data_IF_864554738998
#
_entry.id   IF_864554738998
#
_cell.length_a   1.000
_cell.length_b   1.000
_cell.length_c   1.000
_cell.angle_alpha   90.00
_cell.angle_beta   90.00
_cell.angle_gamma   90.00
#
_symmetry.space_group_name_H-M   'P 1'
#
loop_
_entity.id
_entity.type
_entity.pdbx_description
1 polymer ?
#
# COMPACT_ATOMS: atom_id res chain seq x y z
N UNK A 1 1.18 10.27 21.87
CA UNK A 1 2.04 10.50 22.02
C UNK A 1 2.18 11.76 20.65
N UNK A 2 2.74 12.83 20.80
CA UNK A 2 2.87 14.07 19.70
C UNK A 2 1.21 14.04 18.86
N UNK A 3 0.80 15.04 18.51
CA UNK A 3 -0.64 15.44 17.94
C UNK A 3 0.11 16.57 16.46
N UNK A 4 0.59 16.23 15.80
CA UNK A 4 0.87 16.29 14.14
C UNK A 4 -0.20 15.52 14.07
N UNK A 5 -0.19 15.85 12.36
CA UNK A 5 -1.22 14.48 11.28
C UNK A 5 -1.16 13.49 11.37
N UNK A 6 -0.13 12.30 11.61
CA UNK A 6 -0.33 11.02 12.36
C UNK A 6 -1.44 10.94 13.62
N UNK A 7 -0.71 11.33 14.33
CA UNK A 7 -1.17 11.75 16.25
C UNK A 7 -2.66 11.78 15.73
N UNK A 8 -3.29 12.58 15.03
CA UNK A 8 -4.83 13.15 14.74
C UNK A 8 -4.95 12.22 13.95
N UNK A 9 -4.61 11.03 13.01
CA UNK A 9 -4.97 10.44 12.60
C UNK A 9 -5.04 8.85 13.22
N UNK A 10 -4.16 8.87 14.19
CA UNK A 10 -4.32 7.99 15.28
C UNK A 10 -5.45 8.06 16.05
N UNK A 11 -5.40 9.46 16.91
CA UNK A 11 -6.20 9.45 17.69
C UNK A 11 -8.00 9.25 16.83
N UNK A 12 -8.63 9.57 15.29
CA UNK A 12 -9.69 9.65 14.61
C UNK A 12 -9.70 7.99 14.58
N UNK A 13 -8.84 7.15 14.14
CA UNK A 13 -8.65 5.76 13.85
C UNK A 13 -9.11 5.22 15.12
N UNK A 14 -8.29 5.06 16.35
CA UNK A 14 -8.95 4.73 17.75
C UNK A 14 -10.08 4.97 17.94
N UNK A 15 -10.89 6.04 17.90
CA UNK A 15 -12.24 6.83 18.58
C UNK A 15 -12.89 5.66 17.83
N UNK A 16 -12.73 5.43 16.16
CA UNK A 16 -13.38 5.14 15.38
C UNK A 16 -13.45 3.52 15.94
N UNK A 17 -12.70 2.97 16.23
CA UNK A 17 -12.77 1.55 17.03
C UNK A 17 -12.91 1.13 18.16
N UNK A 18 -13.51 2.14 18.54
CA UNK A 18 -14.96 2.28 20.71
C UNK A 18 -13.25 2.11 21.25
N UNK A 19 -12.33 2.84 20.67
CA UNK A 19 -11.56 3.19 22.23
C UNK A 19 -11.50 4.44 22.61
N UNK A 20 -11.23 4.93 23.97
CA UNK A 20 -10.88 6.33 24.60
C UNK A 20 -10.07 6.12 24.51
N UNK A 21 -9.60 7.37 24.05
CA UNK A 21 -8.28 8.02 23.34
C UNK A 21 -7.96 8.86 24.40
N UNK A 22 -6.76 9.18 24.87
CA UNK A 22 -5.95 10.45 25.67
C UNK A 22 -4.78 10.93 24.62
N UNK A 23 -4.61 12.04 24.49
CA UNK A 23 -3.60 12.47 23.56
C UNK A 23 -2.83 13.47 24.12
N UNK A 24 -1.43 13.30 24.34
CA UNK A 24 -0.28 14.35 25.03
C UNK A 24 0.70 14.85 23.92
N UNK A 25 1.16 15.81 24.56
CA UNK A 25 1.73 16.62 23.24
C UNK A 25 3.06 17.55 24.22
N UNK A 26 3.82 17.49 23.72
CA UNK A 26 5.59 18.37 24.58
C UNK A 26 5.23 19.63 24.69
N UNK A 27 4.23 20.02 23.33
CA UNK A 27 3.86 21.67 22.69
C UNK A 27 2.64 22.09 23.47
N UNK A 28 2.78 23.38 23.82
CA UNK A 28 1.39 24.16 24.10
C UNK A 28 0.48 24.20 23.58
N UNK A 29 0.70 24.28 22.04
CA UNK A 29 -0.26 24.52 21.37
C UNK A 29 0.09 23.93 19.89
N UNK A 30 -0.62 22.73 20.13
CA UNK A 30 -0.30 21.09 18.97
C UNK A 30 -1.35 21.94 17.64
N UNK A 31 0.16 21.79 16.29
CA UNK A 31 -0.84 22.39 15.09
C UNK A 31 -2.24 21.75 14.87
N UNK A 32 -2.32 20.22 15.67
CA UNK A 32 -3.57 19.74 14.94
C UNK A 32 -4.70 19.61 16.81
N UNK A 33 -4.32 20.60 17.42
CA UNK A 33 -5.22 20.68 19.08
C UNK A 33 -6.92 21.34 18.05
N UNK A 34 -7.16 21.96 17.77
CA UNK A 34 -8.33 22.53 17.13
C UNK A 34 -8.91 21.47 16.75
N UNK A 35 -8.42 21.23 15.09
CA UNK A 35 -8.93 19.39 14.86
C UNK A 35 -9.65 18.58 15.55
N UNK A 36 -8.20 18.26 16.58
CA UNK A 36 -9.02 17.09 17.59
C UNK A 36 -9.84 17.55 17.92
N UNK A 37 -10.18 18.95 18.91
CA UNK A 37 -11.53 18.83 19.26
C UNK A 37 -12.90 19.10 18.14
N UNK A 38 -12.51 19.44 17.15
CA UNK A 38 -13.89 19.13 16.70
C UNK A 38 -13.97 18.12 16.19
N UNK A 39 -12.90 16.96 14.95
CA UNK A 39 -12.96 15.70 14.74
C UNK A 39 -13.31 14.52 16.01
N UNK A 40 -12.82 14.95 17.39
CA UNK A 40 -12.75 13.82 18.04
C UNK A 40 -12.99 14.30 20.02
N UNK A 41 -14.22 15.01 20.03
CA UNK A 41 -14.51 15.42 20.91
C UNK A 41 -14.40 14.45 22.67
N UNK A 42 -14.52 13.61 22.04
CA UNK A 42 -14.23 12.22 23.06
C UNK A 42 -12.80 12.12 23.40
N UNK A 43 -11.61 12.64 22.78
CA UNK A 43 -10.19 12.16 23.64
C UNK A 43 -9.96 13.28 24.57
N UNK A 44 -8.99 13.13 25.21
CA UNK A 44 -8.81 14.55 26.34
C UNK A 44 -7.15 15.06 25.45
N UNK A 45 -6.86 16.41 25.18
CA UNK A 45 -5.57 16.96 25.32
C UNK A 45 -4.87 17.25 26.42
N UNK A 46 -3.52 16.46 26.81
CA UNK A 46 -2.70 16.84 27.80
C UNK A 46 -1.53 17.37 27.13
N UNK A 47 -1.02 18.81 28.30
CA UNK A 47 0.44 19.22 27.81
C UNK A 47 1.48 18.29 28.79
N UNK A 48 2.67 18.15 27.68
CA UNK A 48 3.46 17.45 28.70
C UNK A 48 3.47 16.00 28.11
N UNK A 49 4.46 14.81 28.69
CA UNK A 49 4.73 13.81 28.87
C UNK A 49 4.68 13.18 29.72
N UNK A 50 3.89 13.19 30.74
CA UNK A 50 3.96 12.36 32.18
C UNK A 50 3.82 11.07 32.43
N UNK A 51 4.72 10.30 33.08
CA UNK A 51 4.35 8.71 33.34
C UNK A 51 2.95 8.66 33.73
N UNK A 52 2.10 9.36 34.41
CA UNK A 52 1.13 9.22 35.42
C UNK A 52 -0.18 8.86 33.89
N UNK A 53 0.35 9.64 32.72
CA UNK A 53 -0.59 9.57 31.30
C UNK A 53 -1.08 7.95 31.01
N UNK A 54 0.04 7.05 31.65
CA UNK A 54 -0.11 5.56 31.08
C UNK A 54 -1.05 5.07 32.57
N UNK A 55 -1.49 5.16 32.85
CA UNK A 55 -2.46 4.90 34.01
C UNK A 55 -3.95 4.33 33.50
N UNK A 56 -4.00 3.12 33.43
CA UNK A 56 -5.24 2.19 32.87
C UNK A 56 -4.94 2.32 30.91
N UNK A 57 -3.85 2.51 30.49
CA UNK A 57 -3.42 2.59 29.06
C UNK A 57 -2.95 0.86 28.70
N UNK A 58 -3.82 0.21 27.40
CA UNK A 58 -3.39 -0.51 27.18
C UNK A 58 -2.41 -0.75 26.16
N UNK A 59 -2.63 0.73 25.30
CA UNK A 59 -1.44 1.03 23.72
C UNK A 59 -1.05 1.69 24.07
N UNK A 60 0.42 2.62 23.86
CA UNK A 60 0.83 3.88 23.66
C UNK A 60 1.24 3.96 21.96
N UNK A 61 0.56 5.11 21.42
CA UNK A 61 0.93 5.33 19.97
C UNK A 61 1.47 6.43 19.76
N UNK A 62 2.75 6.37 19.30
CA UNK A 62 3.98 7.52 18.93
C UNK A 62 4.32 7.89 17.71
N UNK A 63 3.60 9.62 17.82
CA UNK A 63 4.62 9.94 16.14
C UNK A 63 5.22 10.05 15.88
N UNK A 64 5.80 9.41 13.95
CA UNK A 64 6.87 9.79 14.18
C UNK A 64 8.11 10.80 14.51
N UNK A 65 7.60 11.65 14.51
CA UNK A 65 8.25 13.24 14.66
C UNK A 65 8.45 13.47 16.23
N UNK A 66 8.69 12.53 16.94
CA UNK A 66 8.97 12.44 18.82
C UNK A 66 10.27 11.60 18.37
N UNK A 67 11.31 12.51 18.92
CA UNK A 67 12.57 11.54 18.91
C UNK A 67 12.33 10.33 20.11
N UNK A 68 12.69 9.34 19.84
CA UNK A 68 13.13 8.15 20.92
C UNK A 68 13.80 8.57 22.44
N UNK A 69 14.50 9.15 22.01
CA UNK A 69 16.19 9.87 22.87
C UNK A 69 15.72 10.70 23.63
N UNK A 70 14.87 11.27 23.16
CA UNK A 70 14.52 12.90 23.93
C UNK A 70 14.10 12.83 25.47
N UNK A 71 14.66 13.32 26.56
CA UNK A 71 14.37 13.02 27.79
C UNK A 71 12.82 12.54 27.83
N UNK A 72 11.93 13.42 28.28
CA UNK A 72 10.52 13.05 28.17
C UNK A 72 9.89 12.38 27.89
N UNK A 73 10.04 11.63 26.18
CA UNK A 73 9.76 10.42 25.83
C UNK A 73 10.33 9.40 26.04
N UNK A 74 11.52 9.18 26.29
CA UNK A 74 12.62 7.96 26.76
C UNK A 74 12.04 7.57 27.98
N UNK A 75 12.04 8.77 29.16
CA UNK A 75 10.97 7.72 30.58
C UNK A 75 9.94 7.48 30.07
N UNK A 76 8.81 8.03 29.37
CA UNK A 76 7.66 7.78 29.33
C UNK A 76 7.68 6.05 28.44
N UNK A 77 8.41 5.96 27.62
CA UNK A 77 8.74 4.90 26.71
C UNK A 77 9.19 3.84 27.65
N UNK A 78 10.35 3.88 28.30
CA UNK A 78 10.78 3.01 29.51
C UNK A 78 9.40 2.49 30.28
N UNK A 79 8.65 3.46 30.90
CA UNK A 79 7.60 3.17 31.59
C UNK A 79 6.74 2.62 31.08
N UNK A 80 6.43 2.56 29.46
CA UNK A 80 5.50 1.53 29.41
C UNK A 80 6.03 0.04 29.16
N UNK A 81 7.21 0.14 28.53
CA UNK A 81 8.23 -1.09 27.95
C UNK A 81 7.86 -2.05 30.11
N UNK A 82 8.33 -1.12 30.85
CA UNK A 82 8.21 -2.04 32.30
C UNK A 82 6.79 -2.44 32.87
N UNK A 83 5.93 -1.62 32.28
CA UNK A 83 4.41 -1.93 32.72
C UNK A 83 4.02 -3.16 31.21
N UNK A 84 4.79 -3.31 30.47
CA UNK A 84 4.41 -4.80 29.32
C UNK A 84 3.34 -3.26 28.56
N UNK A 85 2.96 -2.16 28.39
CA UNK A 85 2.22 -1.76 27.26
C UNK A 85 3.04 -1.56 26.21
N UNK A 86 2.00 -2.17 25.38
CA UNK A 86 2.97 -2.09 23.80
C UNK A 86 2.92 -0.41 23.49
N UNK A 87 4.23 -0.90 22.90
CA UNK A 87 4.35 1.07 21.65
C UNK A 87 4.32 0.85 20.23
N UNK A 88 3.57 1.49 19.74
CA UNK A 88 3.14 1.32 18.07
C UNK A 88 3.53 2.67 17.88
N UNK A 89 3.49 2.88 15.97
CA UNK A 89 3.12 4.08 15.34
C UNK A 89 1.92 3.52 14.57
N UNK A 90 2.06 4.84 13.54
CA UNK A 90 0.75 4.91 12.66
C UNK A 90 0.91 3.53 12.05
N UNK A 91 2.00 3.09 10.98
CA UNK A 91 1.77 2.26 10.17
C UNK A 91 1.96 0.89 11.00
N UNK A 92 2.36 0.73 12.06
CA UNK A 92 1.58 -0.56 12.84
C UNK A 92 0.48 -0.89 12.88
N UNK A 93 -0.59 0.51 13.25
CA UNK A 93 -1.84 0.21 13.15
C UNK A 93 -2.81 0.32 12.07
N UNK A 94 -1.72 0.81 10.81
CA UNK A 94 -2.32 0.18 9.35
C UNK A 94 -2.05 -0.89 9.22
N UNK A 95 -0.97 -1.16 9.38
CA UNK A 95 -0.75 -2.75 8.68
C UNK A 95 -1.92 -4.00 9.87
N UNK A 96 -1.98 -3.41 10.87
CA UNK A 96 -2.76 -3.76 11.85
C UNK A 96 -4.52 -3.87 11.80
N UNK A 97 -4.59 -2.77 10.92
CA UNK A 97 -6.01 -2.94 10.19
C UNK A 97 -6.55 -3.32 8.77
N UNK A 98 -5.50 -3.49 7.80
CA UNK A 98 -5.54 -4.16 6.47
C UNK A 98 -5.77 -5.76 6.99
N UNK A 99 -4.92 -6.10 7.39
CA UNK A 99 -5.30 -7.42 8.78
C UNK A 99 -6.55 -8.12 9.34
N UNK A 100 -6.76 -7.44 9.47
CA UNK A 100 -8.53 -7.29 10.31
C UNK A 100 -9.05 -6.73 9.32
N UNK A 101 -9.63 -5.84 8.23
CA UNK A 101 -10.20 -5.94 7.38
C UNK A 101 -10.14 -7.00 6.30
N UNK A 102 -8.74 -7.76 6.43
CA UNK A 102 -8.49 -9.11 5.28
C UNK A 102 -9.29 -9.86 6.01
N UNK A 103 -9.87 -10.09 6.91
CA UNK A 103 -10.18 -11.01 8.34
C UNK A 103 -11.76 -10.97 8.23
N UNK A 104 -12.43 -9.61 8.25
CA UNK A 104 -13.82 -9.44 7.98
C UNK A 104 -14.77 -9.18 6.91
N UNK A 105 -13.94 -8.76 6.18
CA UNK A 105 -14.48 -8.48 5.12
C UNK A 105 -13.56 -8.88 3.81
N UNK A 106 -12.66 -9.69 3.76
CA UNK A 106 -11.99 -10.44 2.80
C UNK A 106 -11.13 -9.21 2.16
N UNK A 107 -11.20 -8.16 2.24
CA UNK A 107 -10.28 -6.97 1.91
C UNK A 107 -8.49 -7.02 2.18
N UNK A 108 -8.04 -7.29 0.64
CA UNK A 108 -6.33 -7.71 0.65
C UNK A 108 -6.34 -7.30 -0.75
N UNK A 109 -5.87 -5.92 -0.48
CA UNK A 109 -5.06 -4.60 -1.40
C UNK A 109 -3.35 -5.72 -1.51
N UNK A 110 -3.31 -4.98 -2.55
CA UNK A 110 -1.94 -4.98 -2.68
C UNK A 110 -1.03 -3.92 -1.98
N UNK A 111 0.24 -4.16 -2.01
CA UNK A 111 0.81 -3.12 -0.53
C UNK A 111 2.28 -2.98 -1.40
N UNK A 112 2.79 -1.63 -1.97
CA UNK A 112 3.74 -1.43 -2.74
C UNK A 112 4.50 -0.37 -1.50
N UNK A 113 5.71 -0.44 -0.87
CA UNK A 113 6.43 0.38 0.11
C UNK A 113 7.87 0.79 -0.76
N UNK A 114 8.05 2.33 -0.41
CA UNK A 114 9.17 2.83 -1.18
C UNK A 114 9.63 3.35 0.32
N UNK A 115 11.23 3.32 0.42
CA UNK A 115 11.84 4.38 1.07
C UNK A 115 13.36 4.52 0.41
N UNK A 116 14.12 5.00 1.42
CA UNK A 116 15.65 5.54 0.66
C UNK A 116 15.67 7.24 1.20
N UNK A 117 16.82 7.69 1.35
CA UNK A 117 17.66 8.73 1.56
C UNK A 117 16.66 9.92 0.54
N UNK A 118 16.48 9.62 -0.84
CA UNK A 118 16.42 10.36 -2.31
C UNK A 118 15.73 9.55 -2.70
N UNK A 119 14.87 10.84 -3.62
CA UNK A 119 13.90 9.90 -4.79
C UNK A 119 12.78 9.14 -4.32
N UNK A 120 12.38 9.05 -3.16
CA UNK A 120 10.88 8.61 -2.56
C UNK A 120 10.07 9.04 -3.13
N UNK A 121 9.65 10.03 -2.72
CA UNK A 121 8.58 11.37 -3.94
C UNK A 121 8.04 10.90 -5.45
N UNK A 122 9.41 10.81 -5.95
CA UNK A 122 9.23 10.65 -7.25
C UNK A 122 9.23 9.11 -7.87
N UNK A 123 9.53 8.24 -7.08
CA UNK A 123 8.91 7.10 -7.37
C UNK A 123 8.10 6.57 -7.35
N UNK A 124 7.23 7.54 -5.68
CA UNK A 124 5.81 6.59 -5.22
C UNK A 124 5.40 7.25 -5.97
N UNK A 125 4.95 8.41 -6.73
CA UNK A 125 4.05 9.00 -7.37
C UNK A 125 4.14 8.68 -8.82
N UNK A 126 5.25 7.77 -9.21
CA UNK A 126 5.42 7.53 -10.28
C UNK A 126 5.06 6.14 -10.54
N UNK A 127 4.81 4.97 -9.76
CA UNK A 127 4.19 3.55 -8.93
C UNK A 127 3.19 3.88 -9.31
N UNK A 128 2.44 4.96 -8.34
CA UNK A 128 0.76 5.17 -8.12
C UNK A 128 0.58 5.25 -9.37
N UNK A 129 1.02 6.01 -10.29
CA UNK A 129 0.87 6.75 -11.92
C UNK A 129 0.32 5.25 -12.98
N UNK A 130 1.64 4.65 -12.93
CA UNK A 130 1.73 3.35 -13.55
C UNK A 130 0.71 2.07 -13.11
N UNK A 131 0.27 2.06 -11.38
CA UNK A 131 -0.74 1.39 -11.07
C UNK A 131 -2.01 1.36 -11.56
N UNK A 132 -2.29 2.94 -11.35
CA UNK A 132 -3.50 3.88 -11.63
C UNK A 132 -3.61 3.66 -14.05
N UNK A 133 -2.79 3.65 -14.50
CA UNK A 133 -2.70 3.49 -15.39
C UNK A 133 -3.14 2.07 -16.23
N UNK A 134 -2.91 0.99 -15.25
CA UNK A 134 -2.95 -0.47 -15.26
C UNK A 134 -4.49 -0.76 -15.04
N UNK A 135 -5.07 0.22 -14.76
CA UNK A 135 -6.63 0.23 -14.05
C UNK A 135 -6.95 -0.01 -12.92
N UNK A 136 -6.49 0.13 -12.17
CA UNK A 136 -6.56 -0.56 -10.63
C UNK A 136 -6.62 0.91 -9.15
N UNK A 137 -7.45 0.75 -8.59
CA UNK A 137 -7.09 1.70 -7.61
C UNK A 137 -6.86 1.83 -6.93
N UNK A 138 -5.66 3.00 -6.62
CA UNK A 138 -4.48 3.46 -5.60
C UNK A 138 -5.15 4.10 -4.95
N UNK A 139 -4.40 3.84 -3.18
CA UNK A 139 -4.12 4.60 -2.42
C UNK A 139 -2.89 5.00 -2.25
N UNK A 140 -2.64 6.05 -2.13
CA UNK A 140 -1.53 6.82 -2.37
C UNK A 140 -1.10 7.29 -0.47
N UNK A 141 -0.11 7.42 -0.01
CA UNK A 141 -0.22 8.07 1.31
C UNK A 141 0.91 7.82 1.93
N UNK A 142 1.30 7.89 2.88
CA UNK A 142 2.52 7.62 4.20
C UNK A 142 3.27 9.03 4.32
N UNK A 143 4.71 8.81 4.14
CA UNK A 143 5.09 10.63 4.35
C UNK A 143 5.07 11.64 3.45
N UNK A 144 4.74 11.59 2.21
CA UNK A 144 4.16 12.47 1.37
C UNK A 144 2.10 12.45 1.69
N UNK A 145 1.62 13.14 2.17
CA UNK A 145 0.23 13.24 2.55
C UNK A 145 -0.73 12.98 1.88
N UNK A 146 -1.72 12.43 2.07
CA UNK A 146 -2.48 11.98 3.46
C UNK A 146 -1.89 11.18 4.17
N UNK A 147 -2.12 10.83 5.91
CA UNK A 147 -1.55 9.86 6.66
C UNK A 147 -2.12 8.61 5.94
N UNK A 148 -1.33 7.49 6.31
CA UNK A 148 -1.94 5.88 6.43
C UNK A 148 -3.73 6.02 6.63
N UNK A 149 -3.67 5.98 7.66
CA UNK A 149 -5.54 6.18 8.74
C UNK A 149 -6.30 6.80 8.41
N UNK A 150 -5.97 7.72 7.79
CA UNK A 150 -6.91 9.38 7.17
C UNK A 150 -7.08 8.46 6.11
N UNK A 151 -6.31 7.84 4.82
CA UNK A 151 -6.33 7.77 3.85
C UNK A 151 -7.66 6.28 3.88
N UNK A 152 -7.22 5.29 4.95
CA UNK A 152 -7.81 4.16 4.92
C UNK A 152 -9.54 4.65 5.35
N UNK A 153 -9.62 5.19 6.13
CA UNK A 153 -10.78 5.66 6.98
C UNK A 153 -11.44 6.47 6.06
N UNK A 154 -11.15 7.14 5.26
CA UNK A 154 -12.18 7.84 4.33
C UNK A 154 -12.59 7.50 3.33
N UNK A 155 -11.59 5.94 2.31
CA UNK A 155 -11.71 5.07 1.90
C UNK A 155 -12.84 4.40 2.34
N UNK A 156 -13.05 3.64 3.39
CA UNK A 156 -13.73 3.01 4.24
C UNK A 156 -15.17 3.84 4.54
N UNK A 157 -15.22 5.03 4.75
CA UNK A 157 -16.60 5.51 4.90
C UNK A 157 -17.42 5.97 3.43
N UNK A 158 -16.73 6.22 2.18
CA UNK A 158 -17.20 6.35 0.94
C UNK A 158 -17.26 4.26 0.13
N UNK A 159 -16.75 3.18 0.88
CA UNK A 159 -17.05 2.31 0.70
C UNK A 159 -18.91 2.31 0.68
N UNK A 160 -20.07 1.80 -0.26
CA UNK A 160 -20.66 0.98 -0.17
C UNK A 160 -21.05 0.24 0.86
N UNK A 161 -22.15 0.15 1.81
CA UNK A 161 -22.32 -0.91 2.74
C UNK A 161 -22.89 -1.79 1.59
N UNK A 162 -22.75 -3.49 1.93
CA UNK A 162 -23.56 -4.09 1.09
C UNK A 162 -24.63 -3.74 1.56
N UNK A 163 -25.45 -3.73 0.40
CA UNK A 163 -27.06 -4.47 0.82
C UNK A 163 -26.92 -5.89 1.32
N UNK A 164 -27.65 -5.54 2.68
CA UNK A 164 -28.19 -6.74 2.91
C UNK A 164 -29.13 -7.35 2.16
N UNK A 165 -29.63 -8.10 1.51
CA UNK A 165 -30.33 -8.88 0.70
C UNK A 165 -31.37 -9.33 2.00
N UNK A 166 -32.74 -8.48 1.94
CA UNK A 166 -33.51 -8.40 3.08
C UNK A 166 -33.68 -10.19 2.52
N UNK A 167 -33.26 -11.34 3.42
CA UNK A 167 -33.63 -12.65 2.92
C UNK A 167 -35.43 -12.34 3.18
N UNK A 168 -36.22 -12.87 2.27
CA UNK A 168 -37.66 -12.36 1.94
C UNK A 168 -38.15 -13.96 2.84
N UNK A 169 -38.32 -13.34 4.52
CA UNK A 169 -38.82 -13.81 5.17
C UNK A 169 -40.59 -13.72 4.93
N UNK A 170 -40.72 -14.20 4.03
CA UNK A 170 -42.61 -14.51 3.67
C UNK A 170 -43.67 -15.10 5.06
N UNK A 171 -43.60 -13.49 5.60
CA UNK A 171 -44.66 -13.31 6.76
C UNK A 171 -46.02 -13.01 5.84
N UNK A 172 -47.09 -13.94 5.37
CA UNK A 172 -48.25 -13.09 5.16
C UNK A 172 -48.83 -12.62 6.53
N UNK A 173 -48.41 -11.31 6.64
CA UNK A 173 -49.57 -10.69 7.71
C UNK A 173 -51.15 -10.13 6.68
N UNK A 174 -52.03 -11.24 7.53
CA UNK A 174 -53.71 -10.75 7.45
C UNK A 174 -53.98 -9.01 7.35
N UNK A 175 -54.12 -8.75 6.68
CA UNK A 175 -55.02 -7.08 6.49
C UNK A 175 -55.96 -7.20 7.42
N UNK A 176 -56.18 -6.70 8.25
CA UNK A 176 -56.93 -5.80 9.16
C UNK A 176 -57.45 -4.52 8.71
N UNK A 177 -58.16 -3.90 8.14
CA UNK A 177 -58.55 -2.49 8.31
C UNK A 177 -58.78 -1.98 9.62
N UNK A 178 -58.20 -1.19 9.70
CA UNK A 178 -59.33 0.29 10.06
C UNK A 178 -58.45 1.71 10.19
N UNK A 179 -59.44 2.59 9.69
CA UNK A 179 -59.41 3.97 9.67
C UNK A 179 -58.93 4.85 10.73
N UNK A 180 -58.66 5.84 10.07
CA UNK A 180 -58.84 7.24 10.67
C UNK A 180 -57.34 7.58 11.56
N UNK A 181 -57.13 9.35 11.55
CA UNK A 181 -57.43 10.77 10.91
C UNK A 181 -56.33 11.28 11.18
N UNK A 182 -56.35 12.52 10.36
CA UNK A 182 -55.47 13.85 9.86
C UNK A 182 -55.08 14.27 11.04
N UNK A 183 -54.21 14.77 10.42
CA UNK A 183 -53.56 16.16 10.79
C UNK A 183 -52.08 16.38 10.41
N UNK A 184 -51.62 17.49 9.54
CA UNK A 184 -51.38 18.86 8.93
C UNK A 184 -49.67 18.75 9.44
N UNK A 185 -49.28 19.00 8.09
CA UNK A 185 -47.99 19.59 7.90
C UNK A 185 -48.44 21.22 7.89
N UNK A 186 -47.63 22.30 7.86
CA UNK A 186 -46.04 22.61 7.18
C UNK A 186 -44.60 23.35 7.83
N UNK A 187 -44.01 23.37 7.49
CA UNK A 187 -43.12 24.36 7.14
C UNK A 187 -42.13 24.75 6.94
N UNK A 188 -41.85 24.73 5.55
CA UNK A 188 -40.06 25.22 4.83
C UNK A 188 -39.17 26.17 5.70
N UNK A 189 -37.89 26.38 5.46
CA UNK A 189 -37.09 27.32 4.95
C UNK A 189 -35.80 26.96 5.04
N UNK A 190 -35.33 27.52 3.65
CA UNK A 190 -34.66 27.56 2.86
C UNK A 190 -33.58 28.26 3.81
N UNK A 191 -32.30 27.98 3.61
CA UNK A 191 -31.09 28.85 3.96
C UNK A 191 -29.86 28.51 2.62
N UNK A 192 -29.68 29.41 1.61
CA UNK A 192 -28.58 29.12 0.78
C UNK A 192 -27.39 29.65 2.08
N UNK A 193 -26.30 28.60 1.54
CA UNK A 193 -24.75 29.66 2.17
C UNK A 193 -24.11 29.22 1.28
N UNK A 194 -23.41 30.48 0.39
CA UNK A 194 -22.63 30.48 -0.54
C UNK A 194 -21.53 30.06 -0.54
N UNK A 195 -20.75 29.27 -1.55
CA UNK A 195 -19.49 28.73 -1.58
C UNK A 195 -18.74 29.64 -1.61
N UNK A 196 -17.92 29.61 -0.69
CA UNK A 196 -16.59 30.83 -0.12
C UNK A 196 -15.67 29.87 -1.24
N UNK A 197 -15.06 30.57 -2.56
CA UNK A 197 -13.79 30.04 -2.93
C UNK A 197 -12.54 30.76 -1.89
N UNK A 198 -11.96 28.91 -1.87
CA UNK A 198 -10.59 29.09 -1.37
C UNK A 198 -9.66 29.35 -2.57
N UNK A 199 -9.02 30.68 -2.41
CA UNK A 199 -7.90 31.09 -3.31
C UNK A 199 -6.67 30.35 -3.06
N UNK A 200 -5.93 29.75 -4.30
CA UNK A 200 -5.13 28.97 -4.71
C UNK A 200 -3.86 30.24 -4.24
N UNK A 201 -2.66 29.42 -3.74
CA UNK A 201 -1.32 30.18 -3.58
C UNK A 201 -1.24 30.37 -4.83
N UNK A 202 -0.01 31.48 -4.78
CA UNK A 202 0.47 32.33 -5.74
C UNK A 202 1.72 31.51 -6.32
N UNK A 203 2.40 30.95 -7.45
CA UNK A 203 3.62 31.10 -7.85
C UNK A 203 4.58 32.40 -7.59
N UNK A 204 5.43 32.23 -7.20
CA UNK A 204 6.32 32.87 -7.53
C UNK A 204 7.87 32.39 -8.11
N UNK A 205 8.18 32.93 -9.50
CA UNK A 205 9.25 32.67 -10.51
C UNK A 205 10.44 32.11 -9.70
N UNK A 206 11.10 31.33 -10.85
CA UNK A 206 12.80 31.17 -11.23
C UNK A 206 12.23 31.36 -13.17
N UNK A 207 12.65 31.81 -12.99
CA UNK A 207 12.69 32.24 -14.72
C UNK A 207 14.34 31.92 -15.08
N UNK A 208 14.52 31.03 -15.77
CA UNK A 208 15.84 30.71 -16.89
C UNK A 208 15.04 29.88 -18.38
N UNK A 209 15.80 30.59 -19.22
CA UNK A 209 15.51 29.77 -20.39
C UNK A 209 16.15 29.56 -20.49
N UNK A 210 15.47 27.59 -21.53
CA UNK A 210 16.58 26.56 -22.33
C UNK A 210 15.52 26.93 -23.61
N UNK A 211 16.43 26.92 -24.57
CA UNK A 211 16.33 27.43 -26.21
C UNK A 211 16.32 26.14 -26.51
N UNK A 212 14.51 26.48 -27.28
CA UNK A 212 14.55 25.39 -28.20
C UNK A 212 14.47 24.96 -29.34
N UNK A 213 15.19 24.08 -29.43
CA UNK A 213 15.65 24.00 -30.50
C UNK A 213 14.48 22.94 -31.79
N UNK A 214 13.48 23.43 -32.63
CA UNK A 214 12.61 22.80 -33.49
C UNK A 214 13.56 22.31 -34.38
N UNK A 215 13.47 20.67 -35.04
CA UNK A 215 13.96 20.57 -36.40
C UNK A 215 12.79 19.66 -36.53
N UNK A 216 11.69 19.63 -37.32
CA UNK A 216 10.75 18.46 -37.48
C UNK A 216 11.33 18.36 -39.30
N UNK A 217 12.02 16.95 -39.41
CA UNK A 217 12.41 16.40 -40.98
C UNK A 217 10.61 15.48 -41.51
N UNK A 218 10.03 16.10 -42.03
CA UNK A 218 9.15 15.31 -42.19
C UNK A 218 9.40 14.07 -43.59
N UNK A 219 9.30 12.74 -43.38
CA UNK A 219 9.60 11.93 -43.79
C UNK A 219 7.84 11.25 -45.08
N UNK A 220 8.00 11.83 -46.17
CA UNK A 220 7.26 11.61 -47.40
C UNK A 220 6.70 9.99 -47.65
N UNK A 221 5.70 10.32 -47.70
CA UNK A 221 4.72 8.56 -47.48
C UNK A 221 4.92 8.14 -48.84
N UNK A 222 5.60 7.32 -49.04
CA UNK A 222 5.53 6.30 -50.35
C UNK A 222 5.22 4.27 -49.98
N UNK A 223 4.28 4.27 -50.11
CA UNK A 223 4.44 2.85 -50.12
C UNK A 223 3.96 2.29 -51.36
N UNK A 224 4.64 1.06 -51.38
CA UNK A 224 4.36 0.05 -52.29
C UNK A 224 3.24 -0.77 -51.99
N UNK A 225 1.65 -1.12 -52.76
CA UNK A 225 0.92 -2.28 -52.35
C UNK A 225 2.15 -3.60 -53.19
N UNK A 226 1.75 -4.74 -52.00
CA UNK A 226 2.04 -6.23 -52.32
C UNK A 226 0.57 -6.75 -53.14
N UNK A 227 0.72 -7.05 -53.63
CA UNK A 227 -0.71 -8.06 -54.26
C UNK A 227 -0.65 -9.11 -52.98
N UNK A 228 -1.80 -9.45 -52.91
CA UNK A 228 -1.78 -10.93 -52.13
C UNK A 228 -1.55 -12.47 -52.89
N UNK A 229 -0.22 -13.39 -52.50
CA UNK A 229 -0.22 -14.34 -52.89
C UNK A 229 -1.31 -15.44 -52.18
N UNK A 230 -2.18 -16.17 -53.13
CA UNK A 230 -2.83 -17.28 -53.11
C UNK A 230 -1.83 -17.96 -52.25
N UNK A 231 -2.75 -18.23 -50.96
CA UNK A 231 -1.94 -19.74 -50.00
C UNK A 231 -2.96 -20.63 -50.37
N UNK A 232 -3.21 -21.88 -50.77
CA UNK A 232 -3.11 -22.96 -50.88
C UNK A 232 -3.68 -24.03 -49.85
N UNK A 233 -4.83 -23.95 -49.42
CA UNK A 233 -5.12 -24.59 -48.02
C UNK A 233 -5.17 -25.84 -48.23
N UNK A 234 -4.26 -26.55 -47.29
CA UNK A 234 -4.92 -28.38 -47.01
C UNK A 234 -5.69 -28.68 -46.70
N UNK A 235 -6.93 -29.37 -47.15
CA UNK A 235 -7.91 -29.80 -46.61
C UNK A 235 -7.44 -31.00 -45.48
N UNK A 236 -7.77 -30.45 -44.18
CA UNK A 236 -7.33 -31.09 -43.11
C UNK A 236 -8.91 -31.62 -42.49
N UNK A 237 -8.88 -33.20 -43.10
CA UNK A 237 -10.06 -33.93 -42.83
C UNK A 237 -10.02 -34.66 -41.25
N UNK A 238 -10.94 -33.89 -40.51
CA UNK A 238 -11.15 -33.88 -39.41
C UNK A 238 -11.43 -35.49 -39.25
N UNK A 239 -10.91 -35.86 -37.75
CA UNK A 239 -10.64 -37.21 -37.41
C UNK A 239 -12.32 -37.70 -37.20
N UNK A 240 -12.72 -38.98 -38.03
CA UNK A 240 -14.57 -39.31 -37.13
C UNK A 240 -14.58 -39.50 -36.05
N UNK A 241 -16.09 -38.80 -35.77
CA UNK A 241 -16.47 -38.55 -34.16
C UNK A 241 -17.18 -39.77 -33.94
N UNK A 242 -16.21 -40.59 -32.91
CA UNK A 242 -17.19 -41.81 -32.50
C UNK A 242 -17.79 -42.11 -31.68
N UNK A 243 -19.27 -42.13 -32.32
CA UNK A 243 -20.54 -41.65 -31.36
C UNK A 243 -20.07 -42.28 -29.73
N UNK A 244 -20.76 -41.45 -28.73
CA UNK A 244 -20.18 -41.60 -27.22
C UNK A 244 -21.39 -42.78 -26.86
N UNK A 245 -20.54 -43.91 -26.83
CA UNK A 245 -21.89 -45.05 -25.95
C UNK A 245 -22.43 -44.42 -24.86
N UNK A 246 -24.19 -44.24 -24.75
CA UNK A 246 -24.93 -44.10 -23.98
C UNK A 246 -24.74 -45.13 -22.81
N UNK A 247 -23.76 -44.86 -21.78
CA UNK A 247 -23.46 -45.53 -20.54
C UNK A 247 -24.27 -45.02 -19.60
N UNK A 248 -25.73 -45.20 -19.54
CA UNK A 248 -26.76 -45.00 -18.27
C UNK A 248 -26.41 -44.87 -16.95
N UNK A 249 -25.48 -45.19 -16.89
CA UNK A 249 -24.82 -45.67 -15.34
C UNK A 249 -23.29 -45.20 -14.50
N UNK A 250 -23.29 -44.31 -15.75
CA UNK A 250 -21.71 -43.36 -14.83
C UNK A 250 -22.45 -42.46 -13.76
N UNK A 251 -21.35 -43.01 -12.65
CA UNK A 251 -22.17 -41.77 -11.23
C UNK A 251 -21.85 -40.38 -12.13
N UNK A 252 -22.71 -39.31 -11.90
CA UNK A 252 -23.03 -38.17 -11.72
C UNK A 252 -22.01 -37.67 -10.80
N UNK A 253 -20.88 -37.26 -11.38
CA UNK A 253 -19.99 -36.50 -10.46
C UNK A 253 -20.94 -35.41 -10.46
N UNK A 254 -21.01 -35.07 -9.39
CA UNK A 254 -21.26 -33.84 -8.64
C UNK A 254 -20.54 -32.75 -8.60
N UNK A 255 -20.06 -31.68 -9.45
CA UNK A 255 -19.54 -30.68 -9.24
C UNK A 255 -19.38 -30.06 -8.23
N UNK A 256 -18.26 -30.26 -7.39
CA UNK A 256 -18.02 -28.68 -6.18
C UNK A 256 -18.52 -27.78 -6.77
N UNK A 257 -19.81 -27.33 -5.60
CA UNK A 257 -20.62 -25.70 -6.31
C UNK A 257 -18.60 -24.82 -6.33
N UNK A 258 -18.79 -23.79 -7.56
CA UNK A 258 -17.46 -23.19 -7.54
C UNK A 258 -17.46 -22.02 -6.13
N UNK A 259 -16.00 -22.16 -6.17
CA UNK A 259 -15.84 -21.29 -4.89
C UNK A 259 -16.52 -20.02 -4.73
N UNK A 260 -17.14 -19.27 -3.75
CA UNK A 260 -17.96 -18.04 -3.41
C UNK A 260 -16.92 -17.25 -3.90
N UNK A 261 -17.49 -15.90 -4.58
CA UNK A 261 -17.04 -15.08 -5.52
C UNK A 261 -16.05 -13.93 -4.76
N UNK A 262 -15.22 -13.84 -4.98
CA UNK A 262 -14.01 -13.26 -4.22
C UNK A 262 -14.80 -11.36 -3.82
N UNK A 263 -14.65 -10.89 -2.22
CA UNK A 263 -15.28 -9.66 -2.24
C UNK A 263 -15.03 -8.79 -3.23
N UNK A 264 -16.14 -7.54 -3.99
CA UNK A 264 -15.71 -6.98 -4.76
C UNK A 264 -15.79 -5.11 -3.54
N UNK A 265 -15.14 -4.44 -4.23
CA UNK A 265 -15.33 -3.02 -3.41
C UNK A 265 -15.47 -2.00 -4.68
N UNK A 266 -16.10 -1.26 -4.05
CA UNK A 266 -16.11 -0.01 -5.32
C UNK A 266 -14.81 0.82 -5.08
N UNK A 267 -14.82 1.39 -3.90
CA UNK A 267 -13.50 2.46 -3.87
C UNK A 267 -12.36 2.31 -2.94
N UNK A 268 -12.66 1.22 -2.08
CA UNK A 268 -11.69 0.65 -1.33
C UNK A 268 -10.07 0.61 -2.23
N UNK A 269 -8.79 1.10 -2.31
CA UNK A 269 -7.77 0.84 -2.96
C UNK A 269 -7.70 -0.23 -3.35
N UNK A 270 -7.23 -0.99 -4.50
CA UNK A 270 -6.75 -2.45 -4.74
C UNK A 270 -5.48 -2.30 -4.47
N UNK A 271 -5.02 -1.19 -4.50
CA UNK A 271 -2.87 -1.26 -4.23
C UNK A 271 -3.10 0.11 -3.51
N UNK A 272 -1.92 -0.84 -2.84
CA UNK A 272 -1.03 0.81 -2.12
C UNK A 272 0.04 1.05 -2.21
N UNK A 273 0.17 2.55 -2.38
CA UNK A 273 2.02 2.91 -2.69
C UNK A 273 2.44 3.96 -1.83
N UNK A 274 3.29 3.20 -0.75
CA UNK A 274 3.34 3.72 0.70
C UNK A 274 4.85 4.83 0.76
N UNK A 275 4.63 5.88 0.47
CA UNK A 275 6.40 6.47 0.84
C UNK A 275 6.32 6.45 2.34
N UNK A 276 7.71 5.94 3.12
CA UNK A 276 7.85 5.62 4.05
C UNK A 276 9.38 5.96 4.33
N UNK A 277 9.07 7.02 5.58
CA UNK A 277 10.21 7.60 6.30
C UNK A 277 10.95 6.58 7.32
N UNK A 278 12.48 7.05 7.56
CA UNK A 278 13.19 5.76 8.51
C UNK A 278 12.14 6.01 9.94
N UNK A 279 11.64 7.18 10.37
CA UNK A 279 11.18 7.42 11.76
C UNK A 279 9.91 6.61 11.90
N UNK A 280 8.71 6.46 10.37
CA UNK A 280 7.74 5.52 10.48
C UNK A 280 8.35 4.07 10.42
N UNK A 281 9.15 3.87 10.00
CA UNK A 281 9.60 2.32 9.60
C UNK A 281 10.03 2.16 11.00
N UNK A 282 10.81 2.98 12.13
CA UNK A 282 11.19 2.72 13.52
C UNK A 282 10.55 1.95 14.57
N UNK A 283 10.94 0.81 14.55
CA UNK A 283 10.30 0.03 15.55
C UNK A 283 9.07 -0.84 15.16
N UNK A 284 8.68 -0.72 13.66
CA UNK A 284 7.93 -1.41 13.29
C UNK A 284 8.20 -3.16 12.95
N UNK A 285 7.22 -3.48 13.63
CA UNK A 285 7.80 -5.36 13.14
C UNK A 285 6.63 -6.27 12.54
N UNK A 286 5.33 -5.22 12.26
CA UNK A 286 4.29 -6.12 11.68
C UNK A 286 3.74 -6.32 10.42
N UNK A 287 4.58 -4.62 9.44
CA UNK A 287 4.10 -4.17 8.36
C UNK A 287 5.27 -5.72 7.83
N UNK A 288 3.85 -6.04 6.81
CA UNK A 288 4.74 -6.81 5.72
C UNK A 288 4.15 -6.59 3.86
N UNK A 289 4.80 -5.76 3.60
CA UNK A 289 3.98 -5.30 2.09
C UNK A 289 4.55 -6.72 0.94
N UNK A 290 3.75 -6.35 0.03
CA UNK A 290 3.33 -7.67 -1.21
C UNK A 290 5.15 -7.20 -2.24
N UNK A 291 5.37 -5.75 -1.79
CA UNK A 291 7.13 -5.49 -2.94
C UNK A 291 7.52 -4.24 -1.98
N UNK A 292 8.75 -3.83 -1.36
CA UNK A 292 9.68 -2.80 -0.75
C UNK A 292 10.99 -2.71 -1.67
N UNK A 293 10.59 -1.21 -1.56
CA UNK A 293 12.10 -0.82 -2.06
C UNK A 293 13.09 -0.29 -0.93
N UNK A 294 14.49 -0.28 -1.05
CA UNK A 294 15.31 0.85 -0.66
C UNK A 294 16.25 1.12 -1.76
N UNK A 295 15.55 2.98 -1.96
CA UNK A 295 16.71 3.17 -3.16
C UNK A 295 17.86 3.52 -2.78
N UNK A 296 17.93 4.01 -1.86
CA UNK A 296 19.08 4.23 -2.18
C UNK A 296 19.52 4.82 -0.32
N UNK A 297 20.84 4.98 0.42
CA UNK A 297 21.14 5.12 1.84
C UNK A 297 22.38 5.86 1.74
N UNK A 298 22.25 6.88 1.80
CA UNK A 298 23.17 8.41 2.33
C UNK A 298 23.39 8.69 3.74
N UNK A 299 24.35 9.60 4.14
CA UNK A 299 24.22 9.84 5.43
C UNK A 299 22.94 10.98 5.52
N UNK A 300 21.84 10.74 6.48
CA UNK A 300 21.00 11.43 6.68
C UNK A 300 20.52 11.46 8.17
N UNK A 301 19.88 12.17 9.31
CA UNK A 301 18.93 11.84 10.15
C UNK A 301 19.96 11.16 11.65
N UNK A 302 21.14 11.44 11.70
CA UNK A 302 22.14 10.90 12.46
C UNK A 302 21.45 11.03 13.92
N UNK A 303 21.48 12.58 13.95
CA UNK A 303 20.44 13.43 15.26
C UNK A 303 19.56 12.67 15.85
N UNK A 304 19.10 11.79 15.29
CA UNK A 304 17.71 10.87 15.45
C UNK A 304 18.47 9.18 15.31
N UNK A 305 18.48 9.17 14.67
CA UNK A 305 19.35 7.24 14.67
C UNK A 305 20.45 7.09 15.22
N UNK A 306 21.20 7.83 15.67
CA UNK A 306 22.57 8.03 16.54
C UNK A 306 23.62 7.21 15.55
N UNK A 307 23.25 6.67 14.98
CA UNK A 307 24.04 6.18 13.52
C UNK A 307 23.69 5.70 12.62
N UNK A 308 24.64 5.36 10.98
CA UNK A 308 24.57 4.71 10.21
C UNK A 308 24.04 3.49 9.81
N UNK A 309 24.41 2.51 10.55
CA UNK A 309 23.58 1.83 10.63
C UNK A 309 22.07 1.45 11.47
N UNK A 310 22.36 2.53 12.16
CA UNK A 310 20.65 2.40 13.12
C UNK A 310 19.71 2.88 12.03
N UNK A 311 20.10 3.63 10.68
CA UNK A 311 19.57 4.46 10.16
C UNK A 311 18.75 3.87 8.94
N UNK A 312 20.03 2.64 8.46
CA UNK A 312 19.88 1.55 7.83
C UNK A 312 19.45 0.58 8.02
N UNK A 313 18.80 0.19 9.40
CA UNK A 313 18.66 -0.87 10.18
C UNK A 313 17.19 -0.51 9.86
N UNK A 314 16.54 0.76 10.67
CA UNK A 314 15.34 1.53 10.41
C UNK A 314 14.63 0.89 9.14
N UNK A 315 15.59 1.67 7.66
CA UNK A 315 14.41 1.20 7.23
C UNK A 315 15.06 0.33 6.43
N UNK A 316 15.26 -0.87 6.38
CA UNK A 316 15.05 -2.55 6.18
C UNK A 316 14.40 -2.91 6.74
N UNK A 317 13.53 -2.73 7.76
CA UNK A 317 12.31 -2.94 8.20
C UNK A 317 11.61 -3.06 7.44
N UNK A 318 11.45 -2.02 5.90
CA UNK A 318 10.09 -1.93 5.20
C UNK A 318 10.42 -3.27 4.23
N UNK A 319 10.99 -4.13 4.29
CA UNK A 319 10.84 -5.31 3.41
C UNK A 319 10.17 -6.31 3.72
N UNK A 320 9.24 -6.42 5.29
CA UNK A 320 9.00 -7.23 6.08
C UNK A 320 9.53 -8.53 6.04
N UNK A 321 8.85 -9.39 6.47
CA UNK A 321 8.95 -11.13 6.17
C UNK A 321 8.98 -11.79 4.95
N UNK A 322 7.99 -11.43 4.15
CA UNK A 322 7.87 -12.42 2.78
C UNK A 322 7.65 -11.48 1.38
N UNK A 323 6.81 -10.10 1.20
CA UNK A 323 7.20 -9.27 0.51
C UNK A 323 8.84 -9.35 -0.48
N UNK A 324 8.40 -9.46 -2.04
CA UNK A 324 9.75 -8.93 -3.02
C UNK A 324 10.61 -7.89 -2.52
N UNK A 325 11.48 -7.77 -2.04
CA UNK A 325 12.67 -7.13 -2.21
C UNK A 325 13.16 -6.53 -3.24
N UNK A 326 13.08 -5.23 -3.42
CA UNK A 326 13.69 -4.56 -4.77
C UNK A 326 14.95 -3.70 -4.29
N UNK A 327 15.96 -3.96 -4.91
CA UNK A 327 17.30 -3.88 -4.38
C UNK A 327 18.31 -2.84 -5.45
N UNK A 328 18.61 -1.82 -4.87
CA UNK A 328 19.43 -1.02 -5.68
C UNK A 328 21.15 -2.32 -5.51
N UNK A 329 21.42 -2.61 -6.85
CA UNK A 329 22.80 -2.96 -6.56
C UNK A 329 24.26 -2.05 -6.72
N UNK A 330 23.85 -0.85 -6.43
CA UNK A 330 25.13 0.39 -6.85
C UNK A 330 24.73 0.82 -5.93
N UNK A 331 24.09 0.60 -4.66
CA UNK A 331 24.07 0.88 -3.38
C UNK A 331 24.50 -0.34 -2.31
N UNK A 332 25.88 -0.15 -1.81
CA UNK A 332 26.41 -1.38 -1.10
C UNK A 332 25.94 -1.50 0.18
N UNK A 333 25.09 -0.71 1.18
CA UNK A 333 24.54 -0.48 2.04
C UNK A 333 22.75 -1.11 1.52
N UNK A 334 22.40 -0.79 0.73
CA UNK A 334 21.56 -1.55 0.05
C UNK A 334 21.27 -2.77 -0.18
N UNK A 335 22.61 -3.64 -0.57
CA UNK A 335 22.94 -4.49 -1.26
C UNK A 335 23.26 -5.52 0.51
N UNK A 336 23.32 -4.95 1.39
CA UNK A 336 23.93 -5.72 3.01
C UNK A 336 22.54 -6.12 3.45
N UNK A 337 21.26 -5.68 2.73
CA UNK A 337 20.01 -5.86 3.34
C UNK A 337 19.22 -6.86 2.86
N UNK A 338 19.95 -7.98 2.24
CA UNK A 338 19.45 -9.05 1.75
C UNK A 338 19.70 -9.96 2.82
N UNK A 339 18.93 -10.63 3.60
CA UNK A 339 19.21 -11.97 4.61
C UNK A 339 19.99 -12.89 3.57
N UNK A 340 20.58 -13.58 4.41
CA UNK A 340 21.39 -14.97 4.19
C UNK A 340 20.18 -15.90 3.89
N UNK A 341 20.04 -17.14 3.07
CA UNK A 341 19.26 -17.77 2.93
C UNK A 341 19.16 -18.43 4.43
N UNK A 342 17.55 -19.10 4.34
CA UNK A 342 17.14 -19.81 5.59
C UNK A 342 17.23 -21.51 5.85
N UNK A 343 18.32 -22.24 6.20
CA UNK A 343 18.06 -23.62 6.44
C UNK A 343 17.05 -24.05 7.06
N UNK A 344 15.77 -24.31 6.97
CA UNK A 344 14.81 -25.04 7.78
C UNK A 344 15.06 -26.33 7.71
N UNK A 345 15.68 -27.05 8.79
CA UNK A 345 15.10 -28.51 8.86
C UNK A 345 13.97 -29.24 9.01
N UNK A 346 13.97 -29.98 8.28
CA UNK A 346 12.79 -30.99 8.39
C UNK A 346 12.71 -31.62 9.43
N UNK A 347 11.80 -31.93 10.26
CA UNK A 347 11.38 -31.91 11.88
C UNK A 347 11.31 -33.90 11.57
N UNK A 348 11.59 -34.07 10.22
CA UNK A 348 11.54 -35.98 9.98
C UNK A 348 12.89 -36.38 9.68
N UNK A 349 12.93 -37.38 10.43
CA UNK A 349 14.48 -38.11 10.22
C UNK A 349 14.96 -38.59 8.72
N UNK A 350 15.56 -38.15 8.26
CA UNK A 350 15.97 -38.56 6.85
C UNK A 350 15.74 -38.06 5.72
N UNK A 351 14.99 -36.85 5.90
CA UNK A 351 14.25 -35.91 5.02
C UNK A 351 15.63 -34.85 5.36
N UNK A 352 16.14 -33.97 3.76
CA UNK A 352 17.04 -32.98 3.77
C UNK A 352 16.67 -31.81 4.27
N UNK A 353 17.33 -31.07 4.79
CA UNK A 353 16.73 -29.56 4.96
C UNK A 353 16.75 -28.99 3.95
N UNK A 354 15.45 -28.08 3.74
CA UNK A 354 15.38 -26.83 2.67
C UNK A 354 16.08 -25.64 2.84
N UNK A 355 16.23 -25.23 1.68
CA UNK A 355 17.29 -23.85 1.87
C UNK A 355 16.10 -22.58 1.07
N UNK A 356 15.88 -21.72 2.04
CA UNK A 356 14.86 -20.91 1.85
C UNK A 356 15.27 -19.55 1.35
N UNK A 357 15.42 -19.00 -0.09
CA UNK A 357 15.71 -17.72 -0.23
C UNK A 357 14.96 -16.24 -0.17
N UNK A 358 14.61 -15.33 -0.02
CA UNK A 358 14.13 -14.37 -0.10
C UNK A 358 14.14 -14.08 -1.82
N UNK A 359 12.72 -13.27 -2.21
CA UNK A 359 12.37 -13.08 -3.43
C UNK A 359 12.90 -11.38 -3.62
N UNK A 360 13.65 -11.83 -4.27
CA UNK A 360 14.78 -10.64 -4.69
C UNK A 360 14.59 -9.90 -6.26
N UNK A 361 14.46 -8.63 -6.15
CA UNK A 361 14.84 -8.26 -8.02
C UNK A 361 15.41 -7.25 -7.61
N UNK A 362 17.21 -7.26 -8.25
CA UNK A 362 17.75 -6.35 -8.31
C UNK A 362 17.63 -5.23 -9.57
N UNK A 363 17.86 -3.83 -9.01
CA UNK A 363 18.35 -2.56 -10.50
C UNK A 363 19.37 -1.77 -10.52
N UNK A 364 19.66 -1.49 -11.30
CA UNK A 364 21.84 -0.66 -11.50
C UNK A 364 21.44 -0.11 -12.80
N UNK A 365 22.68 0.47 -12.91
CA UNK A 365 22.71 1.28 -14.08
C UNK A 365 24.24 0.74 -15.16
N UNK A 366 23.95 -0.73 -15.00
CA UNK A 366 24.56 -1.61 -15.63
C UNK A 366 23.81 -2.73 -16.32
N UNK A 367 24.26 -3.55 -16.85
CA UNK A 367 23.49 -4.64 -17.47
C UNK A 367 22.64 -5.81 -16.34
N UNK A 368 21.18 -5.72 -16.58
CA UNK A 368 20.66 -6.97 -15.43
C UNK A 368 21.60 -8.20 -15.37
N UNK A 369 21.89 -8.56 -14.57
CA UNK A 369 22.46 -9.95 -14.24
C UNK A 369 21.59 -11.23 -13.72
N UNK A 370 21.00 -11.20 -13.92
CA UNK A 370 19.39 -12.22 -13.36
C UNK A 370 18.04 -12.21 -14.21
N UNK A 371 17.89 -13.50 -14.32
CA UNK A 371 16.34 -13.61 -15.21
C UNK A 371 15.38 -12.60 -13.74
N UNK A 372 14.68 -11.25 -14.59
CA UNK A 372 13.77 -10.65 -13.01
C UNK A 372 14.47 -9.15 -13.12
N UNK A 373 16.10 -9.47 -13.16
CA UNK A 373 16.68 -8.25 -12.90
C UNK A 373 16.51 -6.83 -13.87
N UNK A 374 16.59 -5.61 -13.10
CA UNK A 374 16.51 -4.54 -14.62
C UNK A 374 17.76 -3.91 -14.41
N UNK A 375 18.32 -3.15 -15.13
CA UNK A 375 19.26 -2.70 -15.65
C UNK A 375 19.62 -2.00 -17.16
N UNK A 376 20.71 -1.02 -16.93
CA UNK A 376 20.46 -0.12 -18.45
C UNK A 376 21.66 -0.91 -19.27
N UNK A 377 21.38 -0.98 -20.48
CA UNK A 377 21.90 -1.22 -22.15
C UNK A 377 22.64 -0.49 -22.21
N UNK A 378 23.93 -0.24 -22.99
CA UNK A 378 24.36 0.98 -24.36
C UNK A 378 24.61 0.57 -25.50
N UNK A 379 23.27 0.67 -26.54
CA UNK A 379 23.75 0.11 -27.96
C UNK A 379 23.67 1.14 -28.56
N UNK A 380 24.89 1.25 -29.18
CA UNK A 380 24.77 2.69 -30.64
C UNK A 380 24.48 4.00 -30.34
N UNK A 381 25.14 4.12 -28.97
CA UNK A 381 24.87 5.45 -28.00
C UNK A 381 23.64 5.70 -27.25
N UNK A 382 22.57 4.78 -27.47
CA UNK A 382 21.29 4.84 -26.52
C UNK A 382 21.24 3.74 -25.83
N UNK A 383 21.32 4.34 -24.96
CA UNK A 383 20.70 3.91 -23.34
C UNK A 383 19.24 2.89 -23.39
N UNK A 384 19.08 1.75 -22.83
CA UNK A 384 18.21 1.48 -23.08
C UNK A 384 17.71 0.34 -21.60
N UNK A 385 16.77 0.65 -21.25
CA UNK A 385 16.22 -0.06 -19.57
C UNK A 385 15.56 -1.16 -19.91
N UNK A 386 16.66 -2.93 -19.74
CA UNK A 386 15.99 -3.95 -20.05
C UNK A 386 15.87 -4.84 -18.69
N UNK A 387 15.27 -5.22 -19.01
CA UNK A 387 14.67 -6.71 -18.05
C UNK A 387 15.41 -8.37 -18.86
N UNK A 388 16.03 -8.42 -18.17
CA UNK A 388 16.41 -10.03 -17.84
C UNK A 388 15.34 -11.07 -18.00
N UNK A 389 15.10 -11.64 -19.54
CA UNK A 389 14.52 -12.69 -19.13
C UNK A 389 15.00 -14.25 -19.01
N UNK A 390 14.01 -14.96 -18.33
CA UNK A 390 14.90 -16.55 -18.37
C UNK A 390 14.91 -17.16 -20.10
N UNK A 391 16.01 -17.70 -20.31
CA UNK A 391 15.93 -17.72 -21.98
C UNK A 391 14.79 -19.28 -22.35
N UNK A 392 14.54 -19.05 -22.94
CA UNK A 392 13.87 -19.90 -23.70
C UNK A 392 14.16 -21.34 -24.15
N UNK A 393 14.61 -22.68 -24.08
CA UNK A 393 15.21 -23.68 -24.48
C UNK A 393 14.95 -23.81 -25.73
N UNK A 394 13.20 -23.36 -26.23
CA UNK A 394 13.25 -23.48 -27.06
C UNK A 394 13.59 -22.57 -28.63
N UNK A 395 14.53 -21.41 -28.16
CA UNK A 395 14.68 -20.48 -29.01
C UNK A 395 16.24 -20.39 -29.48
N UNK A 396 16.14 -21.32 -30.18
CA UNK A 396 18.17 -21.55 -30.83
C UNK A 396 18.40 -19.76 -31.08
N UNK A 397 19.03 -19.32 -30.28
CA UNK A 397 19.86 -17.95 -30.31
C UNK A 397 20.99 -18.24 -31.27
N UNK A 398 20.82 -17.34 -32.32
CA UNK A 398 21.62 -16.78 -33.33
C UNK A 398 23.08 -16.46 -32.63
N UNK A 399 24.18 -17.51 -33.03
CA UNK A 399 25.34 -17.20 -32.29
C UNK A 399 26.18 -15.88 -33.46
N UNK A 400 26.12 -14.98 -32.49
CA UNK A 400 26.26 -13.62 -33.10
C UNK A 400 27.65 -13.37 -32.73
#
# INVERSE_FOLDING_TARGET
LGLGDSGLAMARWCVRCGAHVRVADTRANPPQAATLANDVPSATLHHGLDVALLDGVNLVLKSPGLMPNAPDVSALLAKADDAGIPVRGELSLFATALADLKTEMGYAPKVVAITGTNGKTTTTSLTAKLIERAGLRVGLAGNIGPTLLDTLRIALEQEPKPLLEEADVGVAVSVHDEANTESEAPLAAAADREIAQVAQPTDAALDAPVEAVAHVDTIDETQPEAEPADIDQPEDAEPPITPLSDDADAPLIELAPPPPAAPTFDVLPQAWVLELSSFQLDGVSNFAPDAAVVLNITQDHLDWHGSMAAYAAAKARIFGKNGIMVINRDDPVVMDMVPPPEVIKSGVKGRPAKTVYRDVVYFGLDAPRRPGDFGLVTESGMAWLMRAREVDPTVKLKKG
#
